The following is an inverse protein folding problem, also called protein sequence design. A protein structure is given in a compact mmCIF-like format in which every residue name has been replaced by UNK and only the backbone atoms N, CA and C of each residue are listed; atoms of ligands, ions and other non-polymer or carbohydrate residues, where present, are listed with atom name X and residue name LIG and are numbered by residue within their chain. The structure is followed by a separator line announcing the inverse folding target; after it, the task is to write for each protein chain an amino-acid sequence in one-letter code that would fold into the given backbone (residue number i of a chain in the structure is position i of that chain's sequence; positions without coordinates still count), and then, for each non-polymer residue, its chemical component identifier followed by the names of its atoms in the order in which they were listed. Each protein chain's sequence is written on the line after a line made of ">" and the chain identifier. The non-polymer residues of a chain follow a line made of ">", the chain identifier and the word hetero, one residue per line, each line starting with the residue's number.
data_IF_621964238884
#
_entry.id   IF_621964238884
#
_cell.length_a   1.000
_cell.length_b   1.000
_cell.length_c   1.000
_cell.angle_alpha   90.00
_cell.angle_beta   90.00
_cell.angle_gamma   90.00
#
_symmetry.space_group_name_H-M   'P 1'
#
loop_
_entity.id
_entity.type
_entity.pdbx_description
1 polymer ?
#
# COMPACT_ATOMS: atom_id res chain seq x y z
N UNK A 1 3.16 0.33 6.55
CA UNK A 1 2.84 1.11 5.13
C UNK A 1 2.07 0.80 4.34
N UNK A 2 0.99 1.15 3.54
CA UNK A 2 0.58 0.93 2.58
C UNK A 2 0.83 1.84 1.41
N UNK A 3 1.00 0.78 0.47
CA UNK A 3 1.43 1.04 -0.97
C UNK A 3 3.27 1.35 -0.72
N UNK A 4 3.46 1.69 -1.96
CA UNK A 4 4.98 2.25 -2.03
C UNK A 4 5.10 2.37 -3.40
N UNK A 5 4.52 3.32 -3.63
CA UNK A 5 4.58 4.16 -5.07
C UNK A 5 5.41 4.71 -5.16
N UNK A 6 5.98 5.60 -6.53
CA UNK A 6 6.60 6.50 -6.72
C UNK A 6 6.86 7.85 -5.86
N UNK A 7 7.88 8.01 -5.04
CA UNK A 7 8.03 8.90 -3.69
C UNK A 7 7.86 8.32 -2.55
N UNK A 8 7.38 7.64 -2.54
CA UNK A 8 6.61 7.57 -1.07
C UNK A 8 8.20 6.55 -0.14
N UNK A 9 8.92 6.02 -0.61
CA UNK A 9 10.48 5.59 -0.37
C UNK A 9 10.98 7.01 -0.06
N UNK A 10 11.01 8.07 -0.14
CA UNK A 10 11.41 8.97 -0.20
C UNK A 10 10.82 10.17 1.04
N UNK A 11 9.52 10.46 0.94
CA UNK A 11 9.04 10.66 2.27
C UNK A 11 9.12 9.84 2.98
N UNK A 12 8.97 8.96 3.23
CA UNK A 12 9.24 7.73 4.68
C UNK A 12 10.10 8.20 5.28
N UNK A 13 11.32 8.09 4.46
CA UNK A 13 12.66 8.07 5.39
C UNK A 13 12.63 9.84 5.77
N UNK A 14 12.04 10.70 5.48
CA UNK A 14 12.06 12.01 6.13
C UNK A 14 11.36 12.14 7.26
N UNK A 15 10.14 11.10 7.20
CA UNK A 15 9.49 11.43 8.76
C UNK A 15 9.48 9.89 9.48
N UNK A 16 10.43 9.20 9.19
CA UNK A 16 10.84 7.51 9.84
C UNK A 16 12.27 7.31 9.32
N UNK A 17 12.41 6.54 10.38
CA UNK A 17 13.94 5.59 10.35
C UNK A 17 13.16 4.21 9.22
N UNK A 18 13.38 4.21 8.01
CA UNK A 18 12.44 3.45 7.28
C UNK A 18 12.87 1.37 7.82
N UNK A 19 13.74 1.51 8.39
CA UNK A 19 13.86 0.44 9.47
C UNK A 19 13.28 -0.47 10.07
N UNK A 20 12.50 0.61 10.95
CA UNK A 20 11.93 0.17 11.98
C UNK A 20 10.31 -0.05 11.07
N UNK A 21 9.93 0.06 9.56
CA UNK A 21 8.91 -0.29 8.84
C UNK A 21 8.45 -2.01 9.36
N UNK A 22 7.73 -2.75 10.08
CA UNK A 22 7.50 -3.28 10.79
C UNK A 22 6.55 -4.41 9.30
N UNK A 23 6.01 -3.73 8.09
CA UNK A 23 5.33 -4.26 7.25
C UNK A 23 5.11 -3.33 6.31
N UNK A 24 4.84 -3.76 4.66
CA UNK A 24 4.36 -2.98 3.46
C UNK A 24 3.11 -3.69 2.97
N UNK A 25 2.04 -3.45 2.74
CA UNK A 25 0.78 -3.90 2.57
C UNK A 25 0.81 -3.36 0.78
N UNK A 26 0.69 -3.79 -0.28
CA UNK A 26 0.29 -3.27 -1.75
C UNK A 26 -1.29 -3.93 -1.92
N UNK A 27 -1.91 -2.50 -2.20
CA UNK A 27 -3.42 -2.68 -2.94
C UNK A 27 -3.50 -3.61 -4.28
N UNK A 28 -2.36 -3.18 -4.96
CA UNK A 28 -2.54 -3.66 -6.80
C UNK A 28 -0.85 -3.36 -7.27
N UNK A 29 -0.75 -3.93 -8.36
CA UNK A 29 0.28 -4.29 -8.89
C UNK A 29 0.48 -3.04 -9.92
N UNK A 30 -0.53 -1.80 -10.01
CA UNK A 30 0.15 -0.72 -10.72
C UNK A 30 1.49 -0.22 -10.21
N UNK A 31 2.35 0.63 -11.55
CA UNK A 31 3.66 0.69 -11.05
C UNK A 31 4.12 1.86 -9.94
N UNK A 32 3.17 2.56 -10.12
CA UNK A 32 2.89 3.84 -8.85
C UNK A 32 2.13 3.53 -7.48
N UNK A 33 2.02 2.19 -7.48
CA UNK A 33 1.62 1.34 -5.74
C UNK A 33 2.95 1.20 -5.34
N UNK A 34 3.81 0.54 -6.39
CA UNK A 34 4.85 -0.56 -5.54
C UNK A 34 6.11 -0.15 -6.02
N UNK A 35 6.59 0.38 -6.75
CA UNK A 35 7.63 -0.02 -7.78
C UNK A 35 8.60 1.26 -6.66
N UNK A 36 8.71 1.92 -5.58
CA UNK A 36 9.51 2.43 -4.81
C UNK A 36 9.69 1.26 -3.70
N UNK A 37 8.93 0.04 -3.68
CA UNK A 37 9.88 -1.36 -2.84
C UNK A 37 11.11 -1.34 -4.06
N UNK A 38 12.09 -1.33 -5.02
CA UNK A 38 12.92 -1.21 -6.04
C UNK A 38 14.16 -0.44 -4.84
N UNK A 39 14.02 0.77 -4.47
CA UNK A 39 15.12 1.70 -3.72
C UNK A 39 14.84 1.51 -2.38
N UNK A 40 13.91 0.81 -2.25
CA UNK A 40 13.52 0.74 -0.68
C UNK A 40 14.12 -0.69 -0.14
N UNK A 41 14.69 -1.55 -1.17
CA UNK A 41 15.17 -3.27 -1.32
C UNK A 41 16.53 -2.74 -1.08
N UNK A 42 17.01 -1.71 -2.05
CA UNK A 42 18.17 -2.00 -2.03
C UNK A 42 18.74 -0.85 -0.74
N UNK A 43 18.18 0.40 -0.15
CA UNK A 43 18.77 0.86 0.92
C UNK A 43 18.36 -0.69 1.97
N UNK A 44 17.39 -1.51 1.80
CA UNK A 44 17.51 -2.15 2.80
C UNK A 44 18.66 -3.39 2.93
N UNK A 45 19.19 -3.90 1.71
CA UNK A 45 20.20 -4.70 1.69
C UNK A 45 21.26 -4.03 1.86
N UNK A 46 21.85 -2.81 1.06
CA UNK A 46 23.12 -2.04 0.72
C UNK A 46 23.24 -1.37 1.81
N UNK A 47 22.19 -0.32 1.81
CA UNK A 47 22.67 0.94 2.92
C UNK A 47 23.29 0.79 4.52
N UNK A 48 23.61 -0.35 4.76
CA UNK A 48 24.75 -0.76 6.11
C UNK A 48 25.48 -0.68 5.87
N UNK A 49 26.06 -1.40 4.55
CA UNK A 49 27.37 -1.56 3.91
C UNK A 49 28.15 -0.16 3.47
N UNK A 50 27.47 1.37 3.62
CA UNK A 50 27.50 2.31 2.67
C UNK A 50 28.12 3.42 4.18
N UNK A 51 28.68 3.64 4.55
CA UNK A 51 29.49 4.41 5.37
C UNK A 51 29.53 5.57 5.08
N UNK A 52 28.98 6.92 5.54
CA UNK A 52 28.51 6.99 7.00
C UNK A 52 26.63 6.79 6.74
N UNK A 53 26.29 5.79 6.81
CA UNK A 53 24.12 6.07 6.48
C UNK A 53 24.15 5.91 8.02
N UNK A 54 23.64 6.99 8.79
CA UNK A 54 23.26 6.95 10.38
C UNK A 54 21.32 5.71 9.83
N UNK A 55 21.79 4.38 9.98
CA UNK A 55 20.70 3.75 9.95
C UNK A 55 20.78 3.32 11.80
N UNK A 56 20.22 3.63 12.86
CA UNK A 56 20.12 3.99 13.86
C UNK A 56 19.99 2.23 14.68
N UNK A 57 18.98 1.42 13.64
CA UNK A 57 18.78 -0.04 14.18
C UNK A 57 19.54 -1.07 13.67
N UNK A 58 21.07 -0.93 12.67
CA UNK A 58 22.06 -1.85 12.66
C UNK A 58 23.36 -1.50 13.45
N UNK A 59 23.59 -0.35 14.34
CA UNK A 59 24.20 -0.14 15.20
C UNK A 59 24.06 -1.16 16.71
N UNK A 60 24.84 -2.23 16.28
CA UNK A 60 24.71 -3.93 17.20
C UNK A 60 24.11 -4.96 16.92
N UNK A 61 23.36 -4.95 15.73
CA UNK A 61 22.51 -6.12 15.45
C UNK A 61 23.74 -6.80 14.33
N UNK A 62 23.07 -8.22 14.80
CA UNK A 62 23.63 -9.04 13.92
C UNK A 62 22.94 -9.37 12.40
N UNK A 63 21.58 -9.05 12.21
CA UNK A 63 20.42 -9.21 11.53
C UNK A 63 19.96 -8.31 10.82
N UNK A 64 19.99 -8.14 9.42
CA UNK A 64 19.05 -6.80 8.97
C UNK A 64 17.90 -6.95 9.29
N UNK A 65 16.89 -6.23 9.41
CA UNK A 65 15.23 -5.90 9.11
C UNK A 65 14.91 -6.17 7.79
N UNK A 66 14.13 -7.17 8.18
CA UNK A 66 13.76 -8.07 6.90
C UNK A 66 11.68 -7.42 7.04
N UNK A 67 11.43 -6.27 6.56
CA UNK A 67 9.77 -5.95 6.97
C UNK A 67 9.46 -7.05 6.32
N UNK A 68 8.51 -7.27 6.51
CA UNK A 68 6.60 -8.21 5.62
C UNK A 68 6.72 -7.50 4.76
N UNK A 69 6.28 -7.94 3.44
CA UNK A 69 6.01 -7.49 2.32
C UNK A 69 4.87 -8.67 2.04
N UNK A 70 3.67 -8.18 1.96
CA UNK A 70 2.26 -8.68 1.89
C UNK A 70 2.28 -7.49 0.29
N UNK A 71 1.80 -8.61 -0.94
CA UNK A 71 1.36 -8.18 -2.13
C UNK A 71 0.13 -9.17 -2.09
N UNK A 72 -0.81 -8.37 -3.22
CA UNK A 72 -1.93 -9.17 -4.09
C UNK A 72 -1.60 -10.53 -4.65
N UNK A 73 -2.62 -11.62 -4.49
CA UNK A 73 -2.10 -12.52 -5.19
C UNK A 73 -1.54 -12.33 -7.11
N UNK A 74 -0.51 -12.81 -6.92
CA UNK A 74 0.44 -13.00 -8.34
C UNK A 74 1.22 -11.61 -7.85
N UNK A 75 1.46 -10.82 -6.88
CA UNK A 75 2.23 -9.70 -6.47
C UNK A 75 3.86 -10.26 -6.66
N UNK A 76 3.73 -11.27 -5.91
CA UNK A 76 5.11 -11.69 -5.93
C UNK A 76 6.27 -12.16 -7.24
N UNK A 77 5.15 -12.44 -8.16
CA UNK A 77 5.97 -13.39 -9.71
C UNK A 77 6.41 -11.48 -10.16
N UNK A 78 5.39 -10.46 -10.17
CA UNK A 78 4.87 -9.61 -10.29
C UNK A 78 6.71 -8.23 -10.29
N UNK A 79 6.83 -8.30 -8.99
CA UNK A 79 8.17 -7.94 -8.44
C UNK A 79 9.17 -8.23 -8.36
N UNK A 80 9.46 -9.76 -8.78
CA UNK A 80 10.95 -10.45 -8.84
C UNK A 80 10.82 -10.30 -10.23
N UNK A 81 10.02 -10.48 -11.24
CA UNK A 81 10.03 -10.03 -12.62
C UNK A 81 10.68 -8.62 -12.92
N UNK A 82 9.99 -7.53 -12.41
CA UNK A 82 10.27 -6.18 -12.55
C UNK A 82 12.22 -6.14 -11.71
N UNK A 83 12.33 -6.59 -10.63
CA UNK A 83 13.90 -6.53 -9.96
C UNK A 83 14.98 -7.62 -11.22
N UNK A 84 14.55 -8.65 -11.25
CA UNK A 84 15.15 -9.54 -13.12
C UNK A 84 15.72 -8.35 -14.23
N UNK A 85 14.15 -7.84 -14.25
CA UNK A 85 14.62 -7.00 -15.68
C UNK A 85 15.43 -6.05 -15.48
N UNK A 86 16.36 -6.01 -14.18
CA UNK A 86 16.74 -4.85 -14.22
C UNK A 86 18.23 -5.15 -13.42
N UNK A 87 18.27 -6.44 -13.54
CA UNK A 87 19.74 -7.11 -13.22
C UNK A 87 19.84 -7.55 -11.88
N UNK A 88 18.93 -7.27 -11.14
CA UNK A 88 19.02 -7.61 -9.49
C UNK A 88 18.29 -8.65 -9.15
N UNK A 89 18.40 -9.55 -9.56
CA UNK A 89 17.88 -10.97 -8.77
C UNK A 89 18.15 -11.18 -7.78
N UNK A 90 16.83 -11.35 -6.83
CA UNK A 90 16.67 -11.86 -5.41
C UNK A 90 16.96 -10.65 -4.60
N UNK A 91 16.70 -9.62 -4.97
CA UNK A 91 16.79 -8.44 -4.28
C UNK A 91 15.86 -8.56 -3.36
N UNK A 92 14.49 -8.49 -4.01
CA UNK A 92 13.49 -8.53 -2.88
C UNK A 92 13.23 -9.39 -2.09
N UNK A 93 13.60 -10.93 -2.48
CA UNK A 93 13.66 -11.68 -1.01
C UNK A 93 14.66 -11.77 -0.51
N UNK A 94 16.25 -11.08 -0.36
CA UNK A 94 16.71 -10.51 -0.01
C UNK A 94 16.63 -9.32 1.21
N UNK A 95 15.47 -8.46 1.01
CA UNK A 95 15.35 -7.29 1.55
C UNK A 95 14.21 -7.51 2.22
N UNK A 96 12.77 -8.24 1.82
CA UNK A 96 11.84 -8.54 2.51
C UNK A 96 11.15 -9.99 2.88
N UNK A 97 10.54 -10.27 3.91
CA UNK A 97 9.54 -11.57 3.53
C UNK A 97 8.63 -11.12 3.23
N UNK A 98 8.38 -11.76 1.79
CA UNK A 98 7.54 -11.20 0.40
C UNK A 98 5.98 -13.13 1.37
N UNK A 99 5.31 -12.44 1.17
CA UNK A 99 3.91 -12.78 1.69
C UNK A 99 2.88 -12.76 0.14
N UNK A 100 2.38 -13.44 -0.49
CA UNK A 100 1.01 -13.08 -0.37
C UNK A 100 -0.48 -13.21 0.06
N UNK A 101 -1.24 -12.05 0.44
CA UNK A 101 -2.24 -11.99 1.03
C UNK A 101 -3.66 -12.84 0.70
N UNK A 102 -4.53 -13.30 1.49
CA UNK A 102 -5.55 -13.78 1.12
C UNK A 102 -6.60 -13.10 1.10
N UNK A 103 -7.67 -12.30 0.01
CA UNK A 103 -8.49 -11.25 0.04
C UNK A 103 -9.79 -11.60 0.86
N UNK A 104 -10.21 -13.15 0.98
CA UNK A 104 -11.02 -13.23 1.36
C UNK A 104 -10.77 -13.54 3.60
N UNK A 105 -9.53 -13.46 3.63
CA UNK A 105 -8.95 -14.23 5.14
C UNK A 105 -8.86 -12.46 5.72
N UNK A 106 -9.22 -12.22 6.59
CA UNK A 106 -8.58 -11.13 7.43
C UNK A 106 -7.16 -11.71 8.13
N UNK A 107 -5.93 -10.37 7.78
CA UNK A 107 -4.82 -10.54 8.33
C UNK A 107 -4.37 -9.84 9.14
N UNK A 108 -3.82 -10.29 10.29
CA UNK A 108 -3.13 -9.38 11.76
C UNK A 108 -1.59 -8.97 11.16
N UNK A 109 -1.35 -7.79 11.59
CA UNK A 109 0.11 -7.56 11.43
C UNK A 109 -0.08 -6.17 12.76
N UNK A 110 1.05 -7.46 13.86
CA UNK A 110 1.27 -6.95 15.11
C UNK A 110 -0.27 -6.16 15.79
N UNK A 111 -0.64 -5.10 16.21
CA UNK A 111 -1.72 -4.83 16.81
C UNK A 111 -3.14 -4.61 16.00
N UNK A 112 -2.76 -4.52 14.84
CA UNK A 112 -3.73 -4.38 13.31
C UNK A 112 -4.46 -5.44 12.58
N UNK A 113 -5.55 -5.37 12.68
CA UNK A 113 -6.34 -6.25 12.20
C UNK A 113 -6.83 -5.67 10.23
N UNK A 114 -6.48 -6.21 9.45
CA UNK A 114 -6.91 -6.11 8.08
C UNK A 114 -7.56 -6.82 7.29
N UNK A 115 -8.75 -6.17 6.77
CA UNK A 115 -9.65 -6.81 5.74
C UNK A 115 -9.45 -6.34 4.32
N UNK A 116 -9.75 -6.81 3.04
CA UNK A 116 -9.30 -6.28 2.13
C UNK A 116 -11.26 -6.89 1.04
N UNK A 117 -11.53 -5.57 0.44
CA UNK A 117 -12.38 -5.94 -0.46
C UNK A 117 -11.95 -5.10 -1.53
N UNK A 118 -12.52 -6.36 -3.11
CA UNK A 118 -12.44 -6.22 -4.41
C UNK A 118 -12.76 -4.70 -4.91
N UNK A 119 -12.26 -4.35 -5.17
CA UNK A 119 -12.81 -2.98 -5.80
C UNK A 119 -12.58 -2.74 -7.42
N UNK A 120 -13.35 -2.03 -8.17
CA UNK A 120 -13.32 -2.09 -10.12
C UNK A 120 -12.38 -1.33 -10.45
N UNK A 121 -11.61 -1.87 -11.06
CA UNK A 121 -10.22 -0.99 -11.88
C UNK A 121 -9.63 -1.98 -12.90
N UNK A 122 -8.42 -1.48 -13.05
CA UNK A 122 -8.56 -1.80 -14.97
C UNK A 122 -7.76 -3.27 -14.16
N UNK A 123 -7.30 -3.56 -13.05
CA UNK A 123 -6.20 -5.06 -12.57
C UNK A 123 -6.99 -5.28 -11.54
N UNK A 124 -6.53 -6.53 -11.29
CA UNK A 124 -7.47 -7.19 -9.50
C UNK A 124 -6.48 -5.93 -8.69
N UNK A 125 -7.73 -5.30 -7.95
CA UNK A 125 -7.35 -4.58 -6.77
C UNK A 125 -8.17 -4.22 -6.08
N UNK A 126 -7.28 -4.13 -4.22
CA UNK A 126 -8.73 -4.39 -3.05
C UNK A 126 -8.10 -2.96 -2.30
N UNK A 127 -9.17 -2.60 -1.80
CA UNK A 127 -9.50 -1.89 -0.44
C UNK A 127 -8.78 -2.14 0.59
N UNK A 128 -8.20 -1.59 1.45
CA UNK A 128 -7.77 -2.14 2.74
C UNK A 128 -8.26 -1.25 3.54
N UNK A 129 -8.99 -2.39 4.76
CA UNK A 129 -9.36 -1.58 6.18
C UNK A 129 -8.32 -2.19 7.43
N UNK A 130 -7.58 -1.25 8.26
CA UNK A 130 -6.87 -1.06 9.20
C UNK A 130 -8.24 -1.26 10.24
N UNK A 131 -8.12 -1.52 11.36
CA UNK A 131 -8.90 -1.84 12.38
C UNK A 131 -7.62 -2.46 13.57
N UNK A 132 -7.61 -1.58 14.94
CA UNK A 132 -6.94 -1.83 15.87
C UNK A 132 -7.80 -2.22 17.28
N UNK A 133 -7.28 -2.87 18.07
CA UNK A 133 -7.48 -3.16 19.01
C UNK A 133 -9.03 -2.27 19.96
N UNK A 134 -8.96 -1.25 19.97
CA UNK A 134 -9.97 -0.22 20.54
C UNK A 134 -11.00 0.63 19.68
N UNK A 135 -10.99 -0.54 18.31
CA UNK A 135 -12.04 -0.29 17.53
C UNK A 135 -11.53 0.53 16.28
N UNK A 136 -10.62 1.92 16.70
CA UNK A 136 -10.49 2.68 16.02
C UNK A 136 -10.43 2.04 14.38
N UNK A 137 -10.69 2.55 13.26
CA UNK A 137 -10.77 1.63 11.58
C UNK A 137 -10.48 3.03 10.57
N UNK A 138 -9.46 2.60 10.04
CA UNK A 138 -9.19 3.26 8.91
C UNK A 138 -9.41 2.71 7.57
N UNK A 139 -9.63 3.41 6.56
CA UNK A 139 -9.89 2.41 5.04
C UNK A 139 -9.19 3.00 4.31
N UNK A 140 -8.07 2.14 3.68
CA UNK A 140 -7.67 3.21 2.80
C UNK A 140 -8.80 2.15 1.05
N UNK A 141 -9.18 3.40 0.24
CA UNK A 141 -10.11 2.86 -0.94
C UNK A 141 -8.83 1.45 -2.08
N UNK A 142 -7.95 2.15 -2.20
CA UNK A 142 -6.61 2.30 -3.51
C UNK A 142 -7.88 2.88 -4.72
N UNK A 143 -7.30 2.13 -5.68
CA UNK A 143 -7.91 3.07 -7.48
C UNK A 143 -8.84 2.42 -7.69
N UNK A 144 -9.92 3.04 -7.90
CA UNK A 144 -11.70 2.43 -8.44
C UNK A 144 -12.22 3.39 -9.01
N UNK A 145 -13.27 3.14 -9.79
CA UNK A 145 -14.39 3.21 -10.35
C UNK A 145 -15.59 3.65 -9.42
N UNK A 146 -16.44 4.46 -9.33
CA UNK A 146 -17.57 4.36 -8.46
C UNK A 146 -18.41 3.30 -8.14
N UNK A 147 -18.28 2.64 -7.22
CA UNK A 147 -19.17 1.31 -7.05
C UNK A 147 -19.60 1.51 -5.16
N UNK A 148 -20.45 0.18 -5.01
CA UNK A 148 -21.09 0.29 -3.39
C UNK A 148 -20.90 -0.59 -2.46
N UNK A 149 -20.27 -1.25 -3.34
CA UNK A 149 -18.98 -2.58 -2.27
C UNK A 149 -18.01 -1.33 -1.43
N UNK A 150 -17.34 -0.30 -2.08
CA UNK A 150 -16.40 0.15 -1.29
C UNK A 150 -17.45 1.13 -0.15
N UNK A 151 -18.51 1.49 -0.55
CA UNK A 151 -19.07 2.33 0.47
C UNK A 151 -20.18 1.21 1.50
N UNK A 152 -20.19 0.39 1.34
CA UNK A 152 -20.51 -0.95 2.66
C UNK A 152 -19.17 -1.00 3.36
N UNK A 153 -18.26 -1.15 2.59
CA UNK A 153 -16.55 -1.56 3.36
C UNK A 153 -16.47 -0.53 4.21
N UNK A 154 -16.49 0.75 3.24
CA UNK A 154 -16.06 1.96 4.49
C UNK A 154 -17.00 2.24 5.41
N UNK A 155 -18.17 1.80 5.52
CA UNK A 155 -19.53 2.14 6.45
C UNK A 155 -19.18 2.81 7.77
N UNK A 156 -18.93 4.07 8.32
CA UNK A 156 -18.60 4.77 9.50
C UNK A 156 -17.30 4.85 9.97
N UNK A 157 -16.15 4.43 9.02
CA UNK A 157 -14.71 4.45 9.26
C UNK A 157 -14.22 5.90 9.86
N UNK A 158 -13.77 5.59 10.93
CA UNK A 158 -13.02 6.98 11.83
C UNK A 158 -12.24 7.50 10.44
N UNK A 159 -11.43 6.97 9.56
CA UNK A 159 -10.66 7.51 8.05
C UNK A 159 -11.54 7.02 6.96
N UNK A 160 -11.32 7.56 5.83
CA UNK A 160 -11.60 7.21 4.92
C UNK A 160 -10.40 7.64 3.38
N UNK A 161 -9.41 7.16 3.41
CA UNK A 161 -8.63 7.76 2.09
C UNK A 161 -9.02 7.19 0.60
N UNK A 162 -9.41 8.08 0.05
CA UNK A 162 -10.25 8.04 -1.32
C UNK A 162 -9.21 8.45 -2.01
N UNK A 163 -9.11 7.92 -3.24
CA UNK A 163 -8.70 8.35 -5.08
C UNK A 163 -9.61 9.85 -4.82
N UNK A 164 -8.61 10.49 -6.23
CA UNK A 164 -9.63 11.41 -6.86
C UNK A 164 -8.79 11.97 -8.24
N UNK A 165 -8.71 10.83 -8.44
CA UNK A 165 -7.40 11.27 -10.28
C UNK A 165 -8.30 11.86 -10.96
N UNK A 166 -9.45 12.23 -11.54
CA UNK A 166 -10.09 12.26 -12.47
C UNK A 166 -10.65 13.43 -11.76
N UNK A 167 -10.31 14.89 -13.68
CA UNK A 167 -11.08 15.90 -13.07
C UNK A 167 -12.51 16.38 -13.24
N UNK A 168 -12.80 14.86 -13.88
CA UNK A 168 -14.21 14.76 -14.38
C UNK A 168 -14.48 13.49 -14.67
N UNK A 169 -15.67 12.95 -14.63
CA UNK A 169 -16.16 11.66 -15.48
C UNK A 169 -15.44 11.22 -16.96
N UNK A 170 -15.06 10.03 -17.14
CA UNK A 170 -14.57 9.90 -18.10
C UNK A 170 -15.28 9.30 -19.22
N UNK A 171 -15.03 9.85 -20.01
CA UNK A 171 -17.30 9.73 -20.91
C UNK A 171 -17.24 8.71 -22.35
N UNK A 172 -16.29 7.76 -22.27
CA UNK A 172 -15.95 6.92 -23.37
C UNK A 172 -14.71 5.82 -22.67
N UNK A 173 -14.97 4.28 -22.98
CA UNK A 173 -13.94 3.36 -22.36
C UNK A 173 -14.19 2.84 -21.00
N UNK A 174 -13.37 1.71 -20.73
CA UNK A 174 -13.91 1.17 -19.49
C UNK A 174 -12.84 2.40 -18.55
N UNK A 175 -13.89 2.54 -17.10
CA UNK A 175 -13.57 3.91 -16.15
C UNK A 175 -12.82 2.87 -15.26
N UNK A 176 -11.96 3.20 -14.55
CA UNK A 176 -10.85 2.77 -13.20
C UNK A 176 -10.79 3.67 -12.28
N UNK A 177 -11.43 4.79 -12.16
CA UNK A 177 -10.60 6.02 -11.14
C UNK A 177 -12.35 6.38 -11.03
N UNK A 178 -12.14 7.76 -10.11
CA UNK A 178 -13.25 8.21 -9.74
C UNK A 178 -12.57 10.28 -9.77
N UNK A 179 -13.74 10.86 -9.43
CA UNK A 179 -13.38 12.08 -9.69
C UNK A 179 -13.74 12.50 -8.06
N UNK A 180 -13.09 13.65 -7.81
CA UNK A 180 -13.17 14.00 -6.34
C UNK A 180 -14.65 14.57 -5.67
N UNK A 181 -15.50 14.70 -6.87
CA UNK A 181 -17.03 15.06 -6.52
C UNK A 181 -17.69 13.46 -6.08
N UNK A 182 -16.87 12.67 -6.90
CA UNK A 182 -17.62 11.50 -6.88
C UNK A 182 -17.07 10.66 -5.09
N UNK A 183 -15.95 11.50 -4.92
CA UNK A 183 -15.14 10.55 -4.03
C UNK A 183 -16.16 11.38 -2.75
N UNK A 184 -16.19 12.34 -2.42
CA UNK A 184 -16.93 13.09 -1.76
C UNK A 184 -18.39 12.65 -1.46
N UNK A 185 -19.26 12.37 -2.67
CA UNK A 185 -20.49 11.59 -2.70
C UNK A 185 -20.52 10.09 -2.08
N UNK A 186 -19.56 9.74 -2.18
CA UNK A 186 -19.24 7.89 -1.69
C UNK A 186 -19.05 8.10 0.15
N UNK A 187 -17.89 8.73 0.39
CA UNK A 187 -17.66 9.34 1.42
C UNK A 187 -18.76 9.59 2.43
N UNK A 188 -19.59 10.79 1.96
CA UNK A 188 -20.88 10.70 2.64
C UNK A 188 -21.98 9.51 3.03
N UNK A 189 -22.04 8.62 2.14
CA UNK A 189 -22.85 7.59 1.94
C UNK A 189 -22.15 6.53 3.09
N UNK A 190 -21.01 6.93 3.24
CA UNK A 190 -20.32 5.82 4.59
C UNK A 190 -20.24 6.43 6.00
N UNK A 191 -20.85 7.69 5.68
CA UNK A 191 -20.98 7.97 6.90
C UNK A 191 -19.62 8.04 7.72
N UNK A 192 -18.65 8.52 6.66
CA UNK A 192 -17.49 8.16 7.59
C UNK A 192 -17.07 9.72 8.48
N UNK A 193 -16.27 9.51 9.99
CA UNK A 193 -16.03 10.25 10.30
C UNK A 193 -15.21 11.45 9.23
N UNK A 194 -14.09 11.38 8.69
CA UNK A 194 -13.09 11.71 7.86
C UNK A 194 -12.92 11.44 6.68
N UNK A 195 -12.35 12.19 5.99
CA UNK A 195 -12.39 12.01 4.19
C UNK A 195 -10.99 12.82 3.81
N UNK A 196 -9.74 11.60 3.30
CA UNK A 196 -8.57 11.98 3.01
C UNK A 196 -9.02 12.06 1.72
N UNK A 197 -8.68 12.95 0.39
CA UNK A 197 -8.45 12.65 -0.83
C UNK A 197 -6.92 12.23 -1.30
N UNK A 198 -6.39 11.32 -2.27
CA UNK A 198 -5.39 10.97 -2.57
C UNK A 198 -5.41 10.72 -3.68
N UNK A 199 -4.39 10.53 -4.47
CA UNK A 199 -4.29 9.88 -5.84
C UNK A 199 -4.70 11.13 -6.91
N UNK A 200 -3.90 12.27 -6.65
CA UNK A 200 -4.96 13.68 -7.55
C UNK A 200 -3.58 13.98 -8.54
#
# INVERSE_FOLDING_TARGET
>A
LADCGNGVFAKLRRVRDYTQTSAVVISHMHADHFFDLVPYAFALVYAPRQQPVPVARWSGVAERPRPALYLPPGGGEVVRNVVNAIGAEGLIDAAFEVREYDPVASLEIGALKLNFQPVPHYIPTWAISFADGSGARCVYGADHRPNDEIVEFAREADLLIMEATLPRPERSGERGHMTPSESGDHAGRTGAKRLVLTHI
#
